data_IF_147130578004
#
_entry.id   IF_147130578004
#
_cell.length_a   1.000
_cell.length_b   1.000
_cell.length_c   1.000
_cell.angle_alpha   90.00
_cell.angle_beta   90.00
_cell.angle_gamma   90.00
#
_symmetry.space_group_name_H-M   'P 1'
#
loop_
_entity.id
_entity.type
_entity.pdbx_description
1 polymer ?
#
# COMPACT_ATOMS: atom_id res chain seq x y z
N UNK A 1 7.45 35.87 6.95
CA UNK A 1 5.78 35.29 7.64
C UNK A 1 4.65 35.50 6.77
N UNK A 2 4.70 36.27 5.97
CA UNK A 2 3.83 36.78 5.19
C UNK A 2 3.68 36.49 3.74
N UNK A 3 5.22 35.57 3.39
CA UNK A 3 5.44 35.00 2.12
C UNK A 3 4.57 33.55 1.87
N UNK A 4 4.77 33.11 3.26
CA UNK A 4 3.90 31.24 3.47
C UNK A 4 2.73 31.21 3.19
N UNK A 5 1.78 32.57 3.69
CA UNK A 5 0.59 32.72 3.04
C UNK A 5 0.16 32.47 1.63
N UNK A 6 1.22 33.42 1.14
CA UNK A 6 0.66 34.00 -0.50
C UNK A 6 0.83 32.70 -1.22
N UNK A 7 1.75 31.85 -1.19
CA UNK A 7 2.09 30.33 -1.80
C UNK A 7 0.99 29.77 -1.33
N UNK A 8 0.80 29.37 -0.57
CA UNK A 8 -0.48 28.26 -0.53
C UNK A 8 -1.98 28.59 -1.21
N UNK A 9 -2.23 29.86 -1.17
CA UNK A 9 -3.29 30.15 -1.53
C UNK A 9 -2.88 30.16 -2.99
N UNK A 10 -2.09 30.45 -4.07
CA UNK A 10 -1.71 30.47 -4.90
C UNK A 10 -1.78 29.03 -5.40
N UNK A 11 -0.89 28.18 -5.04
CA UNK A 11 -1.01 26.84 -5.28
C UNK A 11 -2.43 26.11 -5.57
N UNK A 12 -2.91 26.30 -4.44
CA UNK A 12 -4.40 25.76 -4.62
C UNK A 12 -5.30 26.19 -5.64
N UNK A 13 -4.92 27.73 -5.93
CA UNK A 13 -5.56 28.14 -7.00
C UNK A 13 -5.59 27.26 -8.32
N UNK A 14 -4.22 27.56 -8.57
CA UNK A 14 -3.43 27.46 -9.77
C UNK A 14 -4.50 25.22 -9.65
N UNK A 15 -4.76 24.92 -8.96
CA UNK A 15 -4.99 23.30 -9.17
C UNK A 15 -6.64 23.62 -9.76
N UNK A 16 -7.49 24.19 -8.73
CA UNK A 16 -8.96 24.84 -8.97
C UNK A 16 -9.29 25.54 -10.90
N UNK A 17 -8.00 26.59 -10.73
CA UNK A 17 -8.79 27.33 -12.09
C UNK A 17 -8.11 26.01 -13.36
N UNK A 18 -6.62 25.61 -13.18
CA UNK A 18 -6.68 24.37 -13.72
C UNK A 18 -7.72 23.12 -14.23
N UNK A 19 -9.34 23.40 -13.71
CA UNK A 19 -10.29 22.46 -13.70
C UNK A 19 -10.17 21.27 -12.52
N UNK A 20 -9.54 21.07 -11.87
CA UNK A 20 -9.62 19.99 -11.19
C UNK A 20 -10.60 19.96 -9.91
N UNK A 21 -11.06 18.76 -10.40
CA UNK A 21 -12.28 18.74 -8.77
C UNK A 21 -11.46 18.00 -8.04
N UNK A 22 -11.16 19.21 -7.08
CA UNK A 22 -10.78 18.92 -5.41
C UNK A 22 -11.66 18.29 -4.56
N UNK A 23 -11.44 17.30 -4.19
CA UNK A 23 -12.32 16.57 -3.22
C UNK A 23 -11.81 16.89 -1.40
N UNK A 24 -10.48 17.15 -1.73
CA UNK A 24 -9.93 17.02 -0.13
C UNK A 24 -8.10 17.64 -0.41
N UNK A 25 -7.89 17.96 0.69
CA UNK A 25 -6.45 18.12 0.91
C UNK A 25 -5.52 18.13 2.18
N UNK A 26 -4.66 17.38 1.86
CA UNK A 26 -3.76 16.99 3.01
C UNK A 26 -2.75 17.93 3.38
N UNK A 27 -2.97 18.46 4.58
CA UNK A 27 -2.15 19.35 5.19
C UNK A 27 -1.01 18.46 6.29
N UNK A 28 -0.10 18.35 5.59
CA UNK A 28 1.33 18.14 5.99
C UNK A 28 1.43 16.75 5.67
N UNK A 29 2.61 15.85 5.77
CA UNK A 29 2.87 14.30 5.49
C UNK A 29 3.38 13.67 6.78
N UNK A 30 2.90 12.67 6.86
CA UNK A 30 3.47 11.95 8.49
C UNK A 30 4.23 12.73 9.45
N UNK A 31 3.26 13.95 9.75
CA UNK A 31 3.93 14.87 11.07
C UNK A 31 3.93 14.73 12.38
N UNK A 32 4.41 13.25 12.63
CA UNK A 32 4.99 12.53 13.96
C UNK A 32 6.07 13.33 14.71
N UNK A 33 6.65 14.18 13.71
CA UNK A 33 8.31 14.60 14.95
C UNK A 33 7.98 16.08 14.15
N UNK A 34 7.47 16.59 13.35
CA UNK A 34 7.73 17.74 13.10
C UNK A 34 6.83 18.15 11.89
N UNK A 35 6.47 19.51 11.39
CA UNK A 35 5.99 20.26 10.53
C UNK A 35 7.05 21.23 9.57
N UNK A 36 7.00 21.50 8.62
CA UNK A 36 7.99 22.88 7.93
C UNK A 36 9.06 23.25 9.17
N UNK A 37 10.31 22.27 10.01
CA UNK A 37 10.73 22.85 10.58
C UNK A 37 10.48 23.34 12.09
N UNK A 38 9.22 22.88 12.92
CA UNK A 38 8.58 22.93 13.60
C UNK A 38 8.79 21.88 14.58
N UNK A 39 8.72 21.34 15.89
CA UNK A 39 8.76 20.36 16.53
C UNK A 39 7.75 20.20 17.58
N UNK A 40 7.40 21.32 18.07
CA UNK A 40 6.45 21.48 19.51
C UNK A 40 5.11 21.72 18.98
N UNK A 41 4.06 20.74 19.49
CA UNK A 41 3.16 20.65 18.99
C UNK A 41 1.94 21.85 19.17
N UNK A 42 2.27 22.99 19.69
CA UNK A 42 1.36 24.37 20.20
C UNK A 42 1.79 24.62 18.65
N UNK A 43 3.28 24.81 18.06
CA UNK A 43 3.58 25.48 16.71
C UNK A 43 3.01 24.72 15.55
N UNK A 44 3.11 23.04 16.21
CA UNK A 44 2.79 22.50 14.49
C UNK A 44 1.55 22.64 14.70
N UNK A 45 -0.11 22.55 15.39
CA UNK A 45 -0.55 23.09 15.33
C UNK A 45 -1.01 24.27 14.96
N UNK A 46 -0.45 25.48 14.76
CA UNK A 46 -0.49 26.76 14.88
C UNK A 46 -0.45 26.70 13.22
N UNK A 47 0.91 26.08 12.67
CA UNK A 47 0.49 25.77 11.03
C UNK A 47 -0.16 25.63 10.59
N UNK A 48 -1.11 23.99 10.98
CA UNK A 48 -1.87 23.05 11.11
C UNK A 48 -3.14 24.47 10.30
N UNK A 49 -3.39 24.47 11.78
CA UNK A 49 -4.31 26.02 11.96
C UNK A 49 -4.41 26.81 10.45
N UNK A 50 -3.30 27.29 10.23
CA UNK A 50 -2.78 28.22 9.16
C UNK A 50 -3.48 27.79 7.90
N UNK A 51 -3.15 26.43 7.65
CA UNK A 51 -2.68 25.49 6.29
C UNK A 51 -4.74 25.39 6.15
N UNK A 52 -5.32 24.58 7.26
CA UNK A 52 -6.59 24.36 7.35
C UNK A 52 -7.23 25.99 7.03
N UNK A 53 -7.71 27.52 7.74
CA UNK A 53 -7.73 28.43 7.18
C UNK A 53 -7.94 28.72 5.62
N UNK A 54 -6.31 28.57 4.88
CA UNK A 54 -6.31 28.77 3.72
C UNK A 54 -7.07 28.03 2.88
N UNK A 55 -7.13 26.90 3.35
CA UNK A 55 -7.90 25.56 2.56
C UNK A 55 -9.68 26.24 2.37
N UNK A 56 -10.01 26.71 3.60
CA UNK A 56 -11.57 26.77 4.10
C UNK A 56 -11.91 27.97 3.02
N UNK A 57 -11.13 28.89 2.98
CA UNK A 57 -10.76 30.15 2.27
C UNK A 57 -11.32 29.97 0.86
N UNK A 58 -10.01 29.30 0.20
CA UNK A 58 -10.10 28.75 -1.18
C UNK A 58 -11.12 28.28 -1.31
N UNK A 59 -11.76 27.28 -0.92
CA UNK A 59 -12.88 26.26 -1.39
C UNK A 59 -14.25 27.37 -0.83
N UNK A 60 -14.38 28.15 0.27
CA UNK A 60 -15.15 28.87 0.19
C UNK A 60 -15.35 30.33 -1.17
N UNK A 61 -14.33 30.36 -1.76
CA UNK A 61 -14.02 31.54 -2.84
C UNK A 61 -14.41 30.76 -4.18
N UNK A 62 -14.37 29.54 -3.94
CA UNK A 62 -14.56 28.88 -5.43
C UNK A 62 -16.06 27.74 -5.26
N UNK A 63 -16.81 28.21 -4.63
CA UNK A 63 -17.98 27.22 -4.25
C UNK A 63 -17.93 25.63 -4.38
N UNK A 64 -16.67 25.50 -3.24
CA UNK A 64 -16.01 24.06 -3.54
C UNK A 64 -16.23 23.48 -1.63
N UNK A 65 -16.98 22.29 -1.58
CA UNK A 65 -16.81 21.34 -0.93
C UNK A 65 -15.29 20.57 -0.91
N UNK A 66 -14.12 21.33 -0.24
CA UNK A 66 -13.12 20.80 0.29
C UNK A 66 -12.87 20.36 1.31
N UNK A 67 -12.55 18.84 1.65
CA UNK A 67 -12.31 18.10 2.96
C UNK A 67 -10.90 18.40 3.46
N UNK A 68 -10.44 18.22 4.41
CA UNK A 68 -9.07 18.66 4.64
C UNK A 68 -8.64 17.52 5.98
N UNK A 69 -7.28 16.70 5.57
CA UNK A 69 -6.78 15.67 6.35
C UNK A 69 -5.73 16.41 7.02
N UNK A 70 -5.56 15.53 7.86
CA UNK A 70 -4.12 16.10 8.79
C UNK A 70 -3.78 14.36 8.84
N UNK A 71 -2.50 14.08 8.60
CA UNK A 71 -1.65 12.64 8.28
C UNK A 71 -0.19 12.32 9.36
N UNK A 72 -0.45 10.93 10.03
CA UNK A 72 0.22 10.63 11.08
C UNK A 72 0.84 9.26 10.27
N UNK A 73 1.62 8.54 11.01
CA UNK A 73 2.04 7.38 10.52
C UNK A 73 1.97 6.41 12.00
N UNK A 74 2.17 4.73 11.69
CA UNK A 74 1.88 3.39 12.84
C UNK A 74 0.98 4.02 13.90
N UNK A 75 -0.12 3.06 13.42
CA UNK A 75 -1.30 3.35 14.08
C UNK A 75 -1.13 2.06 15.60
N UNK A 76 0.53 1.64 15.23
CA UNK A 76 0.80 0.54 16.56
C UNK A 76 1.41 1.38 17.68
N UNK A 77 1.49 2.79 17.49
CA UNK A 77 2.62 3.77 17.80
C UNK A 77 1.50 3.56 19.48
N UNK A 78 2.35 3.84 21.12
CA UNK A 78 1.57 3.87 21.80
C UNK A 78 0.66 5.33 22.00
N UNK A 79 1.56 6.52 21.43
CA UNK A 79 1.38 7.73 20.97
C UNK A 79 -0.05 8.09 20.07
N UNK A 80 -0.42 7.19 19.29
CA UNK A 80 -0.99 7.47 18.10
C UNK A 80 -2.35 8.05 18.39
N UNK A 81 -3.15 7.73 19.78
CA UNK A 81 -4.19 8.31 19.88
C UNK A 81 -3.79 10.59 20.67
N UNK A 82 -2.43 10.03 21.29
CA UNK A 82 -2.16 11.43 22.06
C UNK A 82 -2.15 12.56 20.44
N UNK A 83 -1.94 12.09 19.22
CA UNK A 83 -1.66 13.16 18.11
C UNK A 83 -3.28 13.36 17.98
N UNK A 84 -3.88 13.06 18.28
CA UNK A 84 -5.53 13.55 17.87
C UNK A 84 -6.19 13.96 18.87
N UNK A 85 -5.75 14.10 20.32
CA UNK A 85 -6.14 14.78 21.33
C UNK A 85 -4.90 16.29 21.16
N UNK A 86 -3.69 16.22 20.78
CA UNK A 86 -3.20 17.39 20.63
C UNK A 86 -4.14 18.28 19.64
N UNK A 87 -4.50 17.56 18.21
CA UNK A 87 -5.45 18.55 17.53
C UNK A 87 -6.04 19.01 18.10
N UNK A 88 -7.02 18.17 19.11
CA UNK A 88 -8.25 18.69 19.82
C UNK A 88 -7.83 19.78 20.68
N UNK A 89 -7.25 19.51 21.33
CA UNK A 89 -6.32 20.56 22.69
C UNK A 89 -5.89 22.06 22.11
N UNK A 90 -5.38 21.64 21.13
CA UNK A 90 -4.99 23.22 20.45
C UNK A 90 -5.86 23.46 19.05
N UNK A 91 -6.90 23.19 18.78
CA UNK A 91 -7.92 23.59 18.44
C UNK A 91 -7.86 23.52 16.55
N UNK A 92 -7.25 22.47 16.19
CA UNK A 92 -7.05 22.56 14.67
C UNK A 92 -8.21 21.89 14.31
N UNK A 93 -8.56 22.41 13.34
CA UNK A 93 -10.09 22.00 12.28
C UNK A 93 -9.23 21.50 11.07
N UNK A 94 -9.80 20.53 11.07
CA UNK A 94 -9.65 19.37 10.25
C UNK A 94 -10.65 18.39 10.04
N UNK A 95 -11.05 17.78 9.00
CA UNK A 95 -12.36 16.56 8.65
C UNK A 95 -11.98 15.06 8.74
N UNK A 96 -10.88 14.59 8.27
CA UNK A 96 -10.44 13.55 8.06
C UNK A 96 -8.87 13.46 9.46
N UNK A 97 -8.72 12.43 10.04
CA UNK A 97 -7.40 11.61 10.57
C UNK A 97 -7.16 10.66 9.77
N UNK A 98 -5.79 10.95 8.89
CA UNK A 98 -5.30 10.12 8.15
C UNK A 98 -4.06 9.40 8.72
N UNK A 99 -3.39 8.31 8.34
CA UNK A 99 -2.40 7.52 8.39
C UNK A 99 -1.98 6.60 7.60
N UNK A 100 -0.91 6.68 7.75
CA UNK A 100 0.03 5.59 6.78
C UNK A 100 0.07 4.21 7.28
N UNK A 101 0.11 3.22 6.92
CA UNK A 101 -0.10 1.51 7.23
C UNK A 101 0.48 0.95 6.22
N UNK A 102 1.54 -0.12 7.02
CA UNK A 102 2.04 -0.73 6.32
C UNK A 102 2.52 -1.73 7.20
N UNK A 103 1.80 -3.06 6.44
CA UNK A 103 1.45 -3.87 7.44
C UNK A 103 2.78 -4.71 7.85
N UNK A 104 3.95 -4.90 7.42
CA UNK A 104 4.93 -5.56 7.57
C UNK A 104 6.03 -4.85 8.83
N UNK A 105 5.22 -3.27 9.15
CA UNK A 105 6.09 -2.04 10.34
C UNK A 105 4.93 -2.29 11.26
N UNK A 106 3.62 -2.04 10.98
CA UNK A 106 2.50 -1.08 12.12
C UNK A 106 1.87 -2.16 12.60
N UNK A 107 1.80 -3.16 12.97
CA UNK A 107 1.03 -4.23 13.32
C UNK A 107 -0.04 -4.81 12.60
N UNK A 108 -1.04 -4.93 13.75
CA UNK A 108 -2.02 -5.96 12.90
C UNK A 108 -3.41 -5.23 12.32
N UNK A 109 -4.18 -5.54 11.45
CA UNK A 109 -5.34 -5.09 10.77
C UNK A 109 -6.50 -4.62 11.75
N UNK A 110 -6.51 -5.60 12.58
CA UNK A 110 -7.51 -5.61 13.77
C UNK A 110 -7.00 -4.38 14.79
N UNK A 111 -5.57 -3.94 15.33
CA UNK A 111 -5.18 -2.73 15.78
C UNK A 111 -5.33 -1.52 15.07
N UNK A 112 -5.23 -1.82 13.47
CA UNK A 112 -4.98 -0.71 12.56
C UNK A 112 -7.21 -0.15 13.01
N UNK A 113 -7.70 -1.08 12.83
CA UNK A 113 -9.35 -0.81 12.94
C UNK A 113 -9.73 0.00 14.13
N UNK A 114 -8.96 -1.05 15.65
CA UNK A 114 -9.57 -0.17 16.65
C UNK A 114 -8.48 1.31 17.09
N UNK A 115 -7.80 0.98 16.42
CA UNK A 115 -7.10 2.65 16.57
C UNK A 115 -7.77 3.81 15.62
N UNK A 116 -8.49 3.14 14.78
CA UNK A 116 -9.29 4.56 13.64
C UNK A 116 -10.67 4.67 14.25
N UNK A 117 -11.02 3.46 14.38
CA UNK A 117 -12.56 3.31 15.34
C UNK A 117 -12.54 4.40 16.79
N UNK A 118 -11.78 4.24 17.72
CA UNK A 118 -11.30 5.34 18.29
C UNK A 118 -11.42 6.53 17.97
N UNK A 119 -10.57 6.97 17.04
CA UNK A 119 -10.25 8.56 16.73
C UNK A 119 -11.41 8.73 16.10
N UNK A 120 -12.26 7.96 15.68
CA UNK A 120 -13.52 8.41 14.95
C UNK A 120 -14.59 8.07 15.70
N UNK A 121 -14.98 7.60 16.52
CA UNK A 121 -15.86 7.88 18.01
C UNK A 121 -15.34 9.39 18.81
N UNK A 122 -14.54 9.33 19.33
CA UNK A 122 -14.19 9.71 20.39
C UNK A 122 -13.85 11.36 20.23
N UNK A 123 -13.25 11.51 18.63
CA UNK A 123 -13.52 12.86 18.08
C UNK A 123 -14.58 13.76 17.07
N UNK A 124 -15.06 12.64 16.37
CA UNK A 124 -16.40 12.69 15.93
C UNK A 124 -15.20 13.04 14.22
N UNK A 125 -14.39 12.28 14.13
CA UNK A 125 -14.01 12.47 12.72
C UNK A 125 -13.97 11.59 11.95
N UNK A 126 -13.68 11.55 10.45
CA UNK A 126 -13.74 10.83 9.31
C UNK A 126 -11.70 10.15 9.59
N UNK A 127 -11.93 8.65 8.92
CA UNK A 127 -10.40 8.30 8.71
C UNK A 127 -10.18 7.42 7.83
N UNK A 128 -9.18 7.10 7.78
CA UNK A 128 -8.64 6.76 6.42
C UNK A 128 -7.11 7.05 6.16
N UNK A 129 -6.74 5.64 5.45
CA UNK A 129 -5.45 4.87 5.49
C UNK A 129 -4.80 5.98 3.90
N UNK A 130 -3.77 6.69 4.09
CA UNK A 130 -3.38 7.65 3.57
C UNK A 130 -2.21 7.35 2.64
N UNK A 131 -1.64 6.01 3.24
CA UNK A 131 -0.60 5.96 2.60
C UNK A 131 -0.83 4.19 2.88
N UNK A 132 -0.94 3.02 2.26
CA UNK A 132 -0.32 1.94 2.29
C UNK A 132 0.36 1.12 0.78
N UNK A 133 1.19 0.07 0.86
CA UNK A 133 1.93 -0.67 0.33
C UNK A 133 2.06 -1.80 0.30
N UNK A 134 2.70 -3.23 -0.76
CA UNK A 134 3.39 -4.50 -0.17
C UNK A 134 3.75 -5.28 -1.12
N UNK A 135 5.03 -5.67 -1.44
CA UNK A 135 5.46 -6.13 -2.17
C UNK A 135 5.37 -7.67 -2.90
N UNK A 136 5.08 -7.29 -4.54
CA UNK A 136 4.68 -8.29 -5.28
C UNK A 136 6.35 -9.58 -5.50
N UNK A 137 7.19 -8.98 -5.25
CA UNK A 137 8.16 -9.42 -5.57
C UNK A 137 9.43 -9.55 -4.60
N UNK A 138 10.50 -10.30 -4.55
CA UNK A 138 11.66 -10.12 -4.00
C UNK A 138 12.94 -9.93 -4.39
N UNK A 139 12.22 -10.07 -5.94
CA UNK A 139 13.59 -9.25 -7.06
C UNK A 139 13.56 -7.61 -6.72
N UNK A 140 15.08 -7.17 -7.35
CA UNK A 140 15.33 -5.51 -7.19
C UNK A 140 15.71 -5.74 -8.49
N UNK A 141 15.06 -4.73 -9.11
CA UNK A 141 14.94 -4.03 -10.48
C UNK A 141 15.67 -3.31 -10.74
N UNK A 142 16.02 -2.15 -10.09
CA UNK A 142 17.61 -1.18 -10.69
C UNK A 142 18.78 -1.30 -9.60
N UNK A 143 18.81 -2.39 -8.69
CA UNK A 143 20.37 -2.14 -7.69
C UNK A 143 20.46 -1.72 -6.70
N UNK A 144 19.57 -1.26 -6.35
CA UNK A 144 19.32 -0.34 -4.99
C UNK A 144 18.21 -1.26 -3.77
N UNK A 145 18.76 -1.74 -2.74
CA UNK A 145 18.26 -2.51 -1.96
C UNK A 145 17.08 -2.56 -1.46
N UNK A 146 16.39 -2.96 -2.13
CA UNK A 146 14.33 -2.75 -1.08
C UNK A 146 14.74 -2.90 0.38
N UNK A 147 13.74 -1.90 0.62
CA UNK A 147 13.51 -1.43 1.79
C UNK A 147 12.60 -2.84 2.42
N UNK A 148 12.08 -3.30 1.47
CA UNK A 148 11.01 -4.83 1.95
C UNK A 148 11.01 -5.67 1.27
N UNK A 149 11.94 -6.82 1.82
CA UNK A 149 12.79 -7.85 1.25
C UNK A 149 13.05 -8.96 2.18
N UNK A 150 12.56 -10.45 1.68
CA UNK A 150 13.08 -11.68 2.33
C UNK A 150 14.16 -11.49 3.33
N UNK A 151 14.89 -11.09 2.94
CA UNK A 151 16.36 -10.26 3.52
C UNK A 151 16.41 -9.29 4.50
N UNK A 152 15.58 -8.06 4.44
CA UNK A 152 15.34 -7.19 5.63
C UNK A 152 14.87 -7.56 7.05
N UNK A 153 15.99 -7.47 8.05
CA UNK A 153 15.36 -7.51 9.73
C UNK A 153 14.31 -6.79 10.01
N UNK A 154 13.94 -7.50 11.07
CA UNK A 154 12.50 -7.40 11.40
C UNK A 154 11.19 -7.05 10.99
N UNK A 155 10.57 -6.92 9.78
CA UNK A 155 9.66 -7.09 9.33
C UNK A 155 8.75 -8.27 9.41
N UNK A 156 7.39 -8.14 9.36
CA UNK A 156 5.92 -9.15 9.28
C UNK A 156 5.71 -9.39 8.34
N UNK A 157 6.22 -9.94 7.92
CA UNK A 157 5.55 -10.73 6.56
C UNK A 157 4.31 -11.44 6.94
N UNK A 158 3.34 -11.50 6.65
CA UNK A 158 1.67 -11.64 6.99
C UNK A 158 1.38 -12.47 5.35
N UNK A 159 2.38 -11.83 4.35
CA UNK A 159 2.02 -12.34 3.15
C UNK A 159 2.98 -12.64 2.18
N UNK A 160 2.44 -13.71 1.08
CA UNK A 160 3.69 -13.34 0.33
C UNK A 160 4.25 -12.42 -1.08
N UNK A 161 5.32 -12.99 -1.12
CA UNK A 161 5.68 -11.77 -2.44
C UNK A 161 5.54 -12.06 -3.44
N UNK A 162 4.31 -11.95 -4.00
CA UNK A 162 3.31 -11.76 -5.20
C UNK A 162 2.20 -11.41 -5.56
N UNK A 163 1.79 -11.50 -6.67
CA UNK A 163 0.68 -10.37 -6.91
C UNK A 163 -0.18 -10.62 -6.13
N UNK A 164 -0.66 -11.47 -5.85
CA UNK A 164 -1.82 -12.32 -4.53
C UNK A 164 -1.39 -11.69 -3.40
N UNK A 165 -0.50 -12.07 -2.88
CA UNK A 165 0.07 -11.53 -1.57
C UNK A 165 -0.50 -10.05 -1.81
N UNK A 166 0.59 -9.27 -2.70
CA UNK A 166 0.05 -8.03 -2.87
C UNK A 166 -1.23 -7.74 -2.74
N UNK A 167 -2.19 -8.39 -3.16
CA UNK A 167 -4.21 -8.46 -3.55
C UNK A 167 -4.65 -8.38 -1.72
N UNK A 168 -4.14 -9.51 -1.33
CA UNK A 168 -4.56 -10.08 0.01
C UNK A 168 -4.16 -8.60 0.79
N UNK A 169 -2.78 -8.04 1.01
CA UNK A 169 -2.63 -7.17 1.81
C UNK A 169 -3.12 -5.79 1.55
N UNK A 170 -3.61 -5.41 0.56
CA UNK A 170 -4.55 -4.66 0.13
C UNK A 170 -6.14 -4.22 0.34
N UNK A 171 -6.52 -5.55 0.18
CA UNK A 171 -7.85 -5.62 0.65
C UNK A 171 -7.95 -5.82 2.26
N UNK A 172 -7.43 -6.72 2.85
CA UNK A 172 -7.21 -6.68 3.88
C UNK A 172 -7.36 -4.86 4.96
N UNK A 173 -6.09 -4.24 4.36
CA UNK A 173 -6.24 -2.84 4.98
C UNK A 173 -7.44 -2.01 4.45
N UNK A 174 -7.99 -2.14 3.10
CA UNK A 174 -9.49 -1.85 2.76
C UNK A 174 -10.44 -2.63 3.88
N UNK A 175 -10.84 -3.97 3.93
CA UNK A 175 -11.56 -4.53 4.91
C UNK A 175 -11.42 -3.85 6.55
N UNK A 176 -10.14 -3.73 6.85
CA UNK A 176 -9.93 -3.15 8.25
C UNK A 176 -10.41 -1.20 8.31
N UNK A 177 -10.55 -0.42 7.29
CA UNK A 177 -10.66 0.88 7.24
C UNK A 177 -12.53 0.36 7.00
N UNK A 178 -12.84 -0.61 6.32
CA UNK A 178 -14.58 -0.30 5.81
C UNK A 178 -15.36 -1.00 7.36
N UNK A 179 -14.21 -2.18 8.00
CA UNK A 179 -14.86 -1.84 9.65
C UNK A 179 -15.27 -0.97 10.70
N UNK A 180 -14.70 -0.05 10.74
CA UNK A 180 -14.67 1.36 11.22
C UNK A 180 -16.50 1.83 11.36
N UNK A 181 -16.86 1.14 9.82
CA UNK A 181 -18.35 1.71 9.63
C UNK A 181 -18.45 3.45 8.65
N UNK A 182 -19.11 4.13 9.11
CA UNK A 182 -19.43 5.34 7.94
C UNK A 182 -18.30 6.32 8.16
N UNK A 183 -17.61 6.23 9.28
CA UNK A 183 -16.12 7.15 9.38
C UNK A 183 -15.50 6.68 8.46
N UNK A 184 -15.04 5.42 7.89
CA UNK A 184 -13.73 4.90 7.41
C UNK A 184 -13.89 4.72 5.95
N UNK A 185 -13.68 6.00 5.54
CA UNK A 185 -13.24 6.33 3.63
C UNK A 185 -12.79 5.32 3.37
N UNK A 186 -11.25 5.01 2.92
CA UNK A 186 -10.64 3.63 2.21
C UNK A 186 -9.20 3.96 2.65
N UNK A 187 -8.71 3.78 1.54
CA UNK A 187 -7.19 3.75 1.50
C UNK A 187 -6.50 4.48 0.25
N UNK A 188 -5.26 5.49 0.48
CA UNK A 188 -4.80 5.47 -0.82
C UNK A 188 -3.12 4.45 -1.38
N UNK A 189 -3.14 3.86 -2.49
CA UNK A 189 -2.05 3.15 -2.40
C UNK A 189 -0.86 4.23 -2.42
N UNK A 190 0.50 4.21 -2.14
CA UNK A 190 1.75 4.42 -2.21
C UNK A 190 2.56 3.93 -3.30
N UNK A 191 2.84 4.63 -4.02
CA UNK A 191 3.84 4.83 -5.22
C UNK A 191 3.54 3.41 -6.02
N UNK A 192 2.00 3.14 -6.52
CA UNK A 192 1.71 2.33 -7.26
C UNK A 192 2.33 2.09 -8.88
N UNK A 193 2.51 3.01 -9.14
CA UNK A 193 3.47 3.61 -10.71
C UNK A 193 4.98 3.58 -10.34
N UNK A 194 5.74 2.63 -10.37
CA UNK A 194 6.98 2.64 -10.61
C UNK A 194 8.13 2.18 -11.60
N UNK A 195 8.50 2.48 -12.51
CA UNK A 195 9.04 2.09 -13.60
C UNK A 195 11.12 2.30 -13.07
N UNK A 196 11.32 1.30 -12.52
CA UNK A 196 12.59 1.27 -11.85
C UNK A 196 13.59 1.48 -13.07
N UNK A 197 14.86 3.08 -12.46
CA UNK A 197 16.19 3.48 -12.96
C UNK A 197 17.04 2.69 -12.52
N UNK A 198 17.87 2.38 -12.75
CA UNK A 198 19.33 1.82 -12.30
C UNK A 198 20.60 3.01 -11.40
N UNK A 199 20.54 2.12 -10.31
CA UNK A 199 21.26 3.26 -9.22
C UNK A 199 22.75 3.69 -10.26
N UNK A 200 22.75 4.56 -9.29
CA UNK A 200 24.01 5.48 -10.10
C UNK A 200 25.21 5.60 -9.08
N UNK A 201 26.44 5.16 -9.69
CA UNK A 201 27.65 5.22 -9.37
C UNK A 201 28.88 6.49 -9.86
N UNK A 202 29.09 7.16 -9.84
CA UNK A 202 29.79 8.51 -10.53
C UNK A 202 30.99 7.85 -10.69
N UNK A 203 31.60 6.71 -9.33
CA UNK A 203 33.01 5.81 -9.76
C UNK A 203 32.64 4.92 -10.98
N UNK A 204 32.23 4.00 -11.58
CA UNK A 204 31.72 2.92 -11.75
C UNK A 204 32.23 3.36 -13.63
N UNK A 205 32.90 1.74 -13.92
CA UNK A 205 33.05 2.24 -15.56
C UNK A 205 32.02 2.68 -16.60
N UNK A 206 30.74 2.57 -16.34
CA UNK A 206 29.46 2.51 -17.03
C UNK A 206 28.63 3.60 -16.46
N UNK A 207 29.60 4.37 -15.65
CA UNK A 207 28.29 5.53 -15.35
C UNK A 207 27.35 7.19 -16.30
N UNK A 208 28.33 6.77 -17.14
CA UNK A 208 27.77 7.40 -18.14
C UNK A 208 26.83 6.77 -19.08
N UNK A 209 26.50 5.49 -19.43
CA UNK A 209 25.47 4.91 -20.17
C UNK A 209 24.65 4.66 -19.22
N UNK A 210 24.93 4.52 -17.86
CA UNK A 210 23.59 4.71 -17.19
C UNK A 210 23.00 5.41 -16.50
N UNK A 211 23.74 6.64 -16.62
CA UNK A 211 23.33 8.00 -16.45
C UNK A 211 22.23 8.24 -17.85
N UNK A 212 22.65 8.19 -18.98
CA UNK A 212 22.10 8.33 -20.39
C UNK A 212 20.72 7.31 -20.25
N UNK A 213 20.91 6.20 -19.99
CA UNK A 213 19.50 5.52 -19.81
C UNK A 213 18.47 5.68 -18.86
N UNK A 214 19.12 6.30 -17.72
CA UNK A 214 17.99 6.68 -16.50
C UNK A 214 17.38 8.17 -17.04
N UNK A 215 17.99 8.67 -18.05
CA UNK A 215 17.61 10.13 -18.94
C UNK A 215 16.83 9.90 -19.35
N UNK A 216 17.17 8.52 -20.14
CA UNK A 216 15.67 8.23 -21.18
C UNK A 216 14.92 7.48 -20.50
N UNK A 217 14.75 6.85 -19.54
CA UNK A 217 13.76 6.46 -19.03
C UNK A 217 12.75 7.28 -18.19
N UNK A 218 13.40 8.25 -17.62
CA UNK A 218 12.63 8.91 -16.75
C UNK A 218 12.01 10.28 -17.49
N UNK A 219 12.59 10.35 -19.02
CA UNK A 219 11.87 11.83 -20.38
C UNK A 219 10.95 10.90 -20.52
N UNK A 220 11.10 9.19 -20.70
CA UNK A 220 9.65 8.51 -21.69
C UNK A 220 8.84 8.52 -21.28
N UNK A 221 8.90 8.44 -19.56
CA UNK A 221 7.52 8.04 -18.42
C UNK A 221 7.09 9.10 -17.64
N UNK A 222 7.88 9.88 -17.69
CA UNK A 222 7.53 11.55 -16.83
C UNK A 222 8.26 10.97 -14.93
N UNK A 223 8.40 9.80 -15.11
CA UNK A 223 8.75 9.72 -13.50
C UNK A 223 9.93 10.48 -12.53
N UNK A 224 9.07 11.53 -11.87
CA UNK A 224 9.00 12.48 -11.20
C UNK A 224 10.39 13.13 -11.06
N UNK A 225 11.25 12.93 -9.77
CA UNK A 225 11.82 13.76 -9.30
C UNK A 225 13.23 13.89 -10.76
N UNK A 226 13.70 12.77 -11.48
CA UNK A 226 14.41 12.65 -12.33
C UNK A 226 14.58 13.29 -13.73
N UNK A 227 13.02 14.10 -13.95
CA UNK A 227 12.54 14.19 -14.93
C UNK A 227 13.11 15.76 -15.87
N UNK A 228 13.24 16.34 -16.40
CA UNK A 228 13.70 17.89 -17.03
C UNK A 228 12.56 18.47 -16.59
N UNK A 229 11.54 18.22 -16.10
CA UNK A 229 10.52 19.26 -15.58
C UNK A 229 11.29 19.31 -13.66
N UNK A 230 11.91 18.16 -13.35
CA UNK A 230 11.95 18.58 -11.95
C UNK A 230 13.67 19.61 -12.09
N UNK A 231 14.05 19.68 -12.70
CA UNK A 231 15.21 20.62 -12.78
C UNK A 231 14.46 21.98 -12.72
N UNK A 232 13.97 22.02 -13.04
CA UNK A 232 13.13 23.63 -12.63
C UNK A 232 13.16 23.88 -11.43
N UNK A 233 13.24 22.77 -10.65
CA UNK A 233 12.25 23.20 -8.61
C UNK A 233 13.87 23.00 -8.59
N UNK A 234 14.35 21.69 -8.87
CA UNK A 234 16.02 21.47 -8.22
C UNK A 234 17.07 21.07 -9.32
N UNK A 235 17.72 22.48 -9.67
CA UNK A 235 18.31 22.20 -10.91
C UNK A 235 20.39 21.61 -10.29
N UNK A 236 20.27 21.44 -8.89
CA UNK A 236 21.08 21.13 -8.90
C UNK A 236 21.37 19.38 -8.46
N UNK A 237 20.46 18.75 -8.11
CA UNK A 237 19.99 17.31 -8.22
C UNK A 237 19.18 16.82 -9.25
N UNK A 238 18.19 16.98 -9.52
CA UNK A 238 17.08 16.47 -10.09
C UNK A 238 17.67 16.34 -11.14
N UNK A 239 17.13 14.72 -12.13
CA UNK A 239 18.04 14.74 -13.64
C UNK A 239 19.47 14.55 -13.82
N UNK A 240 20.16 14.47 -12.65
CA UNK A 240 21.48 14.62 -12.62
C UNK A 240 22.37 13.32 -12.16
N UNK A 241 22.19 12.99 -11.22
CA UNK A 241 22.31 11.86 -10.09
C UNK A 241 21.75 11.09 -9.87
N UNK A 242 20.38 10.73 -10.24
CA UNK A 242 19.71 9.86 -9.43
C UNK A 242 19.56 8.36 -9.94
N UNK A 243 19.45 7.57 -9.24
CA UNK A 243 18.43 6.35 -9.95
C UNK A 243 18.79 4.92 -8.27
N UNK A 244 17.92 4.36 -8.30
CA UNK A 244 17.31 3.04 -7.94
C UNK A 244 16.73 3.88 -6.64
N UNK A 245 15.60 2.83 -6.22
CA UNK A 245 14.58 2.77 -5.05
C UNK A 245 14.36 1.83 -4.25
N UNK A 246 14.36 2.06 -2.93
CA UNK A 246 14.30 1.11 -1.93
C UNK A 246 12.62 0.68 -2.44
N UNK A 247 11.79 1.18 -3.17
CA UNK A 247 10.60 0.30 -3.36
C UNK A 247 9.95 0.07 -4.32
N UNK A 248 10.78 -0.05 -5.70
CA UNK A 248 10.51 -0.68 -6.75
C UNK A 248 9.54 -1.82 -7.07
N UNK A 249 9.98 -2.74 -5.79
CA UNK A 249 9.07 -4.00 -6.00
C UNK A 249 7.87 -4.01 -4.96
N UNK A 250 7.18 -3.05 -4.87
CA UNK A 250 5.86 -2.44 -4.61
C UNK A 250 4.87 -1.84 -5.02
N UNK A 251 5.46 -1.53 -6.49
CA UNK A 251 4.28 -1.32 -7.70
C UNK A 251 3.29 -2.16 -7.73
N UNK A 252 2.60 -1.73 -8.74
CA UNK A 252 1.54 -2.29 -9.34
C UNK A 252 1.83 -2.38 -10.69
N UNK A 253 2.69 -2.25 -11.32
CA UNK A 253 3.10 -2.48 -12.54
C UNK A 253 4.32 -3.51 -12.40
N UNK A 254 4.94 -4.12 -13.16
CA UNK A 254 6.43 -4.71 -13.08
C UNK A 254 7.55 -4.15 -13.35
N UNK A 255 8.77 -4.43 -13.15
CA UNK A 255 10.02 -3.39 -13.78
C UNK A 255 10.16 -3.02 -15.15
N UNK A 256 8.94 -3.40 -16.08
CA UNK A 256 9.32 -2.88 -17.84
C UNK A 256 7.61 -2.22 -17.95
N UNK A 257 7.19 -1.46 -17.11
CA UNK A 257 5.62 -0.97 -16.73
C UNK A 257 4.56 -1.92 -17.15
N UNK A 258 4.61 -2.98 -17.19
CA UNK A 258 3.17 -3.83 -17.59
C UNK A 258 2.67 -3.89 -16.13
N UNK A 259 1.06 -3.28 -16.36
CA UNK A 259 0.24 -3.51 -15.63
C UNK A 259 -0.08 -5.02 -14.69
N UNK A 260 0.26 -5.31 -13.17
CA UNK A 260 0.10 -6.35 -12.84
C UNK A 260 -1.32 -7.18 -12.28
N UNK A 261 -1.87 -8.08 -12.28
CA UNK A 261 -2.68 -8.53 -12.17
C UNK A 261 -3.11 -8.22 -10.74
N UNK A 262 -2.73 -7.97 -9.71
CA UNK A 262 -3.04 -7.03 -8.39
C UNK A 262 -3.86 -5.84 -8.60
N UNK A 263 -3.49 -4.87 -9.82
CA UNK A 263 -4.40 -3.60 -9.89
C UNK A 263 -5.93 -3.91 -10.10
N UNK A 264 -6.34 -4.76 -10.44
CA UNK A 264 -7.83 -5.31 -10.83
C UNK A 264 -8.53 -5.36 -9.26
N UNK A 265 -7.77 -5.92 -8.60
CA UNK A 265 -8.68 -5.19 -6.97
C UNK A 265 -9.56 -4.32 -6.47
N UNK A 266 -8.76 -3.11 -6.88
CA UNK A 266 -9.98 -2.01 -6.74
C UNK A 266 -11.26 -2.12 -7.49
N UNK A 267 -10.83 -3.19 -9.04
CA UNK A 267 -12.11 -3.39 -9.51
C UNK A 267 -12.93 -4.12 -8.78
N UNK A 268 -12.49 -5.74 -8.00
CA UNK A 268 -13.11 -6.16 -7.64
C UNK A 268 -13.77 -5.62 -6.33
N UNK A 269 -13.20 -4.71 -5.47
CA UNK A 269 -13.84 -4.82 -4.26
C UNK A 269 -15.00 -4.04 -4.79
N UNK A 270 -15.62 -2.91 -5.53
CA UNK A 270 -16.45 -2.56 -6.15
C UNK A 270 -17.61 -3.17 -6.60
N UNK A 271 -17.14 -4.32 -7.49
CA UNK A 271 -17.78 -4.66 -8.33
C UNK A 271 -18.49 -6.47 -7.76
N UNK A 272 -17.78 -6.68 -6.55
CA UNK A 272 -18.32 -8.14 -6.04
C UNK A 272 -17.68 -9.21 -6.93
N UNK A 273 -16.61 -9.91 -6.23
CA UNK A 273 -16.37 -10.97 -7.19
C UNK A 273 -17.08 -11.75 -7.58
N UNK A 274 -17.55 -12.25 -9.11
CA UNK A 274 -17.64 -13.26 -9.32
C UNK A 274 -16.66 -14.17 -9.94
N UNK A 275 -15.21 -14.31 -9.31
CA UNK A 275 -14.04 -14.36 -10.03
C UNK A 275 -13.97 -16.08 -10.23
N UNK A 276 -13.78 -16.85 -11.34
CA UNK A 276 -13.49 -18.13 -11.39
C UNK A 276 -13.20 -18.53 -10.06
N UNK A 277 -13.53 -19.26 -8.92
CA UNK A 277 -12.73 -19.97 -7.82
C UNK A 277 -11.77 -20.66 -8.19
N UNK A 278 -10.60 -19.90 -7.97
CA UNK A 278 -9.19 -20.30 -8.50
C UNK A 278 -8.77 -21.18 -7.94
N UNK A 279 -8.64 -22.23 -8.09
CA UNK A 279 -8.12 -23.61 -7.20
C UNK A 279 -6.41 -23.08 -7.07
N UNK A 280 -6.04 -22.93 -5.58
CA UNK A 280 -4.90 -22.77 -5.97
C UNK A 280 -3.72 -24.05 -5.46
N UNK A 281 -4.63 -24.97 -4.87
CA UNK A 281 -3.81 -26.50 -4.23
C UNK A 281 -5.03 -27.37 -4.00
N UNK A 282 -4.72 -28.50 -3.30
CA UNK A 282 -5.56 -29.25 -2.81
C UNK A 282 -4.76 -30.21 -1.91
N UNK A 283 -5.82 -30.65 -0.79
CA UNK A 283 -5.65 -31.27 0.55
C UNK A 283 -5.33 -32.89 0.25
N UNK A 284 -4.14 -32.84 0.76
CA UNK A 284 -4.06 -34.71 0.55
C UNK A 284 -4.98 -35.07 1.34
N UNK A 285 -5.52 -36.45 1.02
CA UNK A 285 -6.45 -37.06 1.47
C UNK A 285 -5.54 -38.45 1.88
N UNK A 286 -5.95 -38.71 3.49
CA UNK A 286 -5.58 -39.72 3.85
C UNK A 286 -6.13 -40.76 3.82
N UNK A 287 -5.76 -42.22 3.64
CA UNK A 287 -6.83 -43.31 3.76
C UNK A 287 -5.74 -44.60 5.07
N UNK A 288 -6.86 -44.59 5.83
CA UNK A 288 -6.02 -45.58 6.89
C UNK A 288 -6.62 -47.19 6.28
N UNK A 289 -6.15 -48.29 6.38
CA UNK A 289 -6.47 -49.61 5.74
C UNK A 289 -5.50 -50.59 6.39
N UNK A 290 -6.57 -51.86 7.03
CA UNK A 290 -6.18 -52.66 7.53
C UNK A 290 -5.29 -53.78 6.50
N UNK A 291 -4.51 -54.56 7.16
CA UNK A 291 -3.29 -55.75 5.78
C UNK A 291 -4.60 -56.65 5.13
N UNK A 292 -4.92 -56.56 3.67
CA UNK A 292 -5.66 -57.29 2.64
C UNK A 292 -7.25 -56.63 2.79
N UNK A 293 -7.04 -55.12 3.37
CA UNK A 293 -8.37 -54.78 3.28
C UNK A 293 -8.61 -54.02 2.07
N UNK A 294 -9.57 -53.80 1.27
CA UNK A 294 -10.06 -53.47 0.35
C UNK A 294 -9.23 -51.14 0.28
N UNK A 295 -8.55 -50.86 -0.62
CA UNK A 295 -8.34 -49.27 -0.59
C UNK A 295 -9.63 -48.84 -1.22
N UNK A 296 -10.37 -47.52 -0.66
CA UNK A 296 -11.56 -47.34 -0.59
C UNK A 296 -10.90 -45.73 -1.09
N UNK A 297 -11.03 -44.97 -1.92
CA UNK A 297 -10.57 -43.77 -2.03
C UNK A 297 -11.65 -42.79 -2.03
N UNK A 298 -11.61 -41.65 -1.55
CA UNK A 298 -12.40 -40.37 -1.28
C UNK A 298 -12.81 -40.36 -2.69
N UNK A 299 -14.23 -39.91 -3.01
CA UNK A 299 -15.12 -39.41 -4.22
C UNK A 299 -14.43 -37.98 -4.28
N UNK A 300 -14.30 -37.61 -3.50
CA UNK A 300 -14.07 -35.89 -3.37
C UNK A 300 -12.65 -35.26 -2.38
N UNK A 301 -12.24 -34.38 -2.71
CA UNK A 301 -11.14 -33.92 -2.18
C UNK A 301 -11.00 -32.61 -1.44
N UNK A 302 -10.82 -31.90 -0.66
CA UNK A 302 -10.80 -30.36 -0.77
C UNK A 302 -9.41 -29.13 -1.90
N UNK A 303 -9.93 -29.01 -2.42
CA UNK A 303 -9.85 -28.10 -3.16
C UNK A 303 -9.58 -26.87 -2.63
N UNK A 304 -8.03 -26.31 -2.15
CA UNK A 304 -7.82 -24.81 -1.64
C UNK A 304 -7.82 -23.53 -2.68
N UNK A 305 -8.89 -23.06 -2.23
CA UNK A 305 -9.21 -22.18 -3.19
C UNK A 305 -7.93 -20.69 -3.21
N UNK A 306 -8.12 -19.81 -3.94
CA UNK A 306 -6.69 -18.07 -3.41
C UNK A 306 -7.78 -17.47 -2.12
N UNK A 307 -9.08 -17.45 -1.68
CA UNK A 307 -9.18 -16.93 -0.62
C UNK A 307 -8.53 -17.59 0.40
N UNK A 308 -8.02 -18.53 0.31
CA UNK A 308 -7.30 -19.54 1.68
C UNK A 308 -8.99 -20.40 2.19
N UNK A 309 -10.23 -20.68 1.17
CA UNK A 309 -11.32 -21.47 1.67
C UNK A 309 -10.59 -22.45 1.13
N UNK A 310 -11.82 -23.18 1.82
CA UNK A 310 -12.00 -24.68 0.89
C UNK A 310 -12.96 -25.04 0.28
N UNK A 311 -12.95 -26.07 -0.71
CA UNK A 311 -13.66 -26.30 -1.83
C UNK A 311 -13.69 -27.73 -1.95
N UNK A 312 -15.17 -28.30 -1.34
CA UNK A 312 -15.12 -29.76 -1.58
C UNK A 312 -14.94 -29.72 -3.25
N UNK A 313 -14.73 -31.27 -3.58
CA UNK A 313 -14.46 -31.20 -5.28
C UNK A 313 -14.35 -32.42 -5.72
N UNK A 314 -15.04 -33.37 -6.66
CA UNK A 314 -14.80 -34.65 -7.40
C UNK A 314 -13.58 -34.79 -7.82
N UNK A 315 -12.72 -36.18 -7.32
CA UNK A 315 -11.47 -36.40 -7.47
C UNK A 315 -11.85 -37.68 -8.77
N UNK A 316 -10.39 -37.54 -9.63
CA UNK A 316 -10.10 -39.15 -10.10
C UNK A 316 -8.65 -39.74 -10.06
N UNK A 317 -8.62 -40.77 -8.95
CA UNK A 317 -7.80 -41.48 -8.61
C UNK A 317 -7.17 -42.44 -9.58
N UNK A 318 -5.70 -42.26 -9.49
CA UNK A 318 -4.89 -43.45 -10.27
C UNK A 318 -5.14 -44.68 -10.09
N UNK A 319 -6.34 -45.54 -10.67
CA UNK A 319 -6.56 -47.02 -10.46
C UNK A 319 -5.49 -48.08 -10.03
N UNK A 320 -4.11 -47.51 -10.74
CA UNK A 320 -2.75 -48.51 -11.23
C UNK A 320 -2.12 -48.54 -9.70
N UNK A 321 -2.13 -46.62 -9.50
CA UNK A 321 -1.25 -46.40 -8.06
C UNK A 321 -2.22 -47.26 -7.02
N UNK A 322 -3.90 -47.28 -6.81
CA UNK A 322 -4.35 -47.89 -5.79
C UNK A 322 -4.68 -49.01 -5.49
N UNK A 323 -4.76 -49.73 -6.66
CA UNK A 323 -4.05 -51.24 -7.08
C UNK A 323 -2.07 -51.35 -6.22
N UNK A 324 -1.87 -50.49 -6.24
CA UNK A 324 -0.46 -51.40 -6.11
C UNK A 324 -0.46 -50.79 -4.46
N UNK A 325 -0.51 -49.83 -3.99
CA UNK A 325 -0.84 -49.44 -2.80
C UNK A 325 -1.76 -50.47 -1.94
N UNK A 326 -2.66 -51.33 -2.55
CA UNK A 326 -3.35 -52.43 -1.83
C UNK A 326 -2.33 -53.58 -1.88
N UNK A 327 -1.60 -54.14 -2.92
CA UNK A 327 -0.19 -55.01 -2.81
C UNK A 327 0.97 -54.68 -1.91
N UNK A 328 1.37 -53.84 -2.14
CA UNK A 328 2.63 -53.16 -1.39
C UNK A 328 2.83 -53.32 -0.23
N UNK A 329 1.45 -52.61 0.29
CA UNK A 329 1.55 -52.11 1.57
C UNK A 329 1.81 -50.58 1.73
N UNK A 330 2.50 -50.05 3.12
CA UNK A 330 2.67 -48.96 3.55
C UNK A 330 3.75 -48.32 2.20
N UNK A 331 3.14 -46.99 1.38
CA UNK A 331 4.51 -46.38 0.79
C UNK A 331 3.43 -44.91 0.18
N UNK A 332 4.40 -44.23 -0.49
CA UNK A 332 3.68 -43.14 -1.09
C UNK A 332 3.17 -42.89 -2.38
N UNK A 333 2.27 -42.95 -2.80
CA UNK A 333 1.87 -43.17 -4.30
C UNK A 333 0.93 -41.76 -4.43
N UNK A 334 1.62 -41.42 -5.55
CA UNK A 334 0.54 -40.42 -5.90
C UNK A 334 0.60 -40.36 -7.68
#
# INVERSE_FOLDING_TARGET
SSTSRGLGDVYKRQILDAGVNVGMVQVGNETVSGLAGETEWDRMCELMQLGSAAIRKVAKENDKDIRIAVHFTNPSSKSFIDYAENLKTYGVDYDIFATSYYSFWHGTTEKLTSQLALIAERYGKDVLVMETSYAYTNDDGDGFANSVSLETENLVLNYEFSEQGQVNAIRDVMQAVSDVGDAGLGMFYWEPAWIPVQVYDPSASDASEVLASNHEKWETYGSGWASSFAKTYDPNDAGKYYGGASWDNQAMFDFWGYPLDSLNVYKYVFAGTTAPLTVTGVQDAAVEIGIGEEVILPETVNAVLVSGSLKEVPVSWNEEQAKAAQQTGAGLYY
#
